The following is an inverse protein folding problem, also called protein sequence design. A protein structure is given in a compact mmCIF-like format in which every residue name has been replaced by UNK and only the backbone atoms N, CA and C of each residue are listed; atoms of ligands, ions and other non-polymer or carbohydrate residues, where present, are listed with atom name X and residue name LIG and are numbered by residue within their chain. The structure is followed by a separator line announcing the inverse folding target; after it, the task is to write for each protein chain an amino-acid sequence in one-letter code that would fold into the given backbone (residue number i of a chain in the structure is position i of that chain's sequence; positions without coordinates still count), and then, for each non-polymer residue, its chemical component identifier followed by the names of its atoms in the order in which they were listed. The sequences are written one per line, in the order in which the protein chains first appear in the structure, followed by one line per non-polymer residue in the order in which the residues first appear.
data_IF_906257580463
#
_entry.id   IF_906257580463
#
_cell.length_a   1.000
_cell.length_b   1.000
_cell.length_c   1.000
_cell.angle_alpha   90.00
_cell.angle_beta   90.00
_cell.angle_gamma   90.00
#
_symmetry.space_group_name_H-M   'P 1'
#
loop_
_entity.id
_entity.type
_entity.pdbx_description
1 polymer ?
#
# COMPACT_ATOMS: atom_id res chain seq x y z
N UNK A 1 -14.68 -9.94 -11.86
CA UNK A 1 -13.03 -9.21 -11.12
C UNK A 1 -14.15 -8.81 -9.57
N UNK A 2 -15.46 -7.97 -9.39
CA UNK A 2 -15.90 -7.49 -8.18
C UNK A 2 -16.16 -8.78 -7.43
N UNK A 3 -17.07 -9.54 -8.00
CA UNK A 3 -17.55 -10.83 -7.26
C UNK A 3 -16.73 -11.90 -6.28
N UNK A 4 -14.80 -11.23 -6.67
CA UNK A 4 -13.91 -11.74 -5.92
C UNK A 4 -13.57 -11.28 -4.90
N UNK A 5 -13.92 -9.68 -4.76
CA UNK A 5 -13.66 -8.97 -3.79
C UNK A 5 -13.34 -7.53 -3.94
N UNK A 6 -13.79 -6.46 -3.44
CA UNK A 6 -13.60 -4.80 -3.97
C UNK A 6 -12.24 -4.09 -4.16
N UNK A 7 -10.75 -4.71 -4.14
CA UNK A 7 -9.75 -4.51 -4.79
C UNK A 7 -9.13 -5.30 -6.13
N UNK A 8 -9.90 -6.14 -6.41
CA UNK A 8 -9.67 -7.09 -7.71
C UNK A 8 -9.85 -6.23 -8.92
N UNK A 9 -10.72 -5.34 -9.22
CA UNK A 9 -10.95 -4.45 -10.18
C UNK A 9 -9.54 -3.50 -10.85
N UNK A 10 -9.34 -2.71 -9.18
CA UNK A 10 -7.82 -1.97 -9.12
C UNK A 10 -6.47 -3.27 -9.58
N UNK A 11 -6.32 -4.25 -9.48
CA UNK A 11 -5.16 -5.20 -9.07
C UNK A 11 -5.04 -5.54 -11.01
N UNK A 12 -6.58 -5.58 -11.47
CA UNK A 12 -6.47 -5.90 -12.69
C UNK A 12 -5.59 -4.65 -14.01
N UNK A 13 -5.83 -3.43 -13.31
CA UNK A 13 -5.77 -1.96 -14.18
C UNK A 13 -4.41 -1.25 -13.49
N UNK A 14 -4.35 -1.76 -12.58
CA UNK A 14 -3.08 -0.90 -11.99
C UNK A 14 -2.91 0.74 -11.90
N UNK A 15 -2.12 1.51 -11.80
CA UNK A 15 -1.64 2.82 -11.68
C UNK A 15 -1.91 3.99 -10.68
N UNK A 16 -2.52 4.51 -10.91
CA UNK A 16 -3.55 5.01 -10.46
C UNK A 16 -5.11 5.43 -10.87
N UNK A 17 -5.94 5.64 -10.04
CA UNK A 17 -7.27 5.31 -10.07
C UNK A 17 -8.44 6.13 -8.89
N UNK A 18 -9.34 6.50 -9.28
CA UNK A 18 -10.27 7.32 -8.08
C UNK A 18 -11.32 6.04 -8.42
N UNK A 19 -11.58 5.59 -6.91
CA UNK A 19 -12.49 4.21 -6.65
C UNK A 19 -13.68 4.82 -5.80
N UNK A 20 -14.43 4.36 -6.46
CA UNK A 20 -16.08 4.65 -5.50
C UNK A 20 -16.66 3.08 -5.44
N UNK A 21 -17.85 3.46 -4.36
CA UNK A 21 -18.46 2.45 -4.48
C UNK A 21 -18.18 1.75 -2.89
N UNK A 22 -17.64 0.40 -2.26
CA UNK A 22 -16.57 -0.13 -1.79
C UNK A 22 -15.21 -0.16 -2.28
N UNK A 23 -15.16 0.33 -3.51
CA UNK A 23 -13.94 0.17 -4.13
C UNK A 23 -13.21 -0.52 -5.56
N UNK A 24 -15.35 -1.24 -5.51
CA UNK A 24 -15.22 -2.09 -6.57
C UNK A 24 -15.23 -1.38 -8.17
N UNK A 25 -15.59 -0.09 -8.15
CA UNK A 25 -16.36 0.87 -9.30
C UNK A 25 -14.88 2.02 -9.13
N UNK A 26 -14.22 1.29 -10.14
CA UNK A 26 -12.82 1.84 -10.85
C UNK A 26 -12.97 2.79 -12.00
N UNK A 27 -12.44 3.94 -11.60
CA UNK A 27 -11.80 5.35 -12.92
C UNK A 27 -10.66 5.19 -13.04
N UNK A 28 -9.76 4.36 -14.16
CA UNK A 28 -8.37 4.92 -14.08
C UNK A 28 -8.04 6.02 -14.50
N UNK A 29 -7.46 6.92 -13.60
CA UNK A 29 -6.95 8.20 -14.07
C UNK A 29 -5.16 8.10 -15.39
N UNK A 30 -5.61 8.73 -16.83
CA UNK A 30 -4.83 9.25 -17.35
C UNK A 30 -3.50 9.64 -16.61
N UNK A 31 -1.89 9.40 -17.01
CA UNK A 31 -0.94 9.39 -16.74
C UNK A 31 -0.56 10.91 -17.05
N UNK A 32 -0.96 11.79 -18.07
CA UNK A 32 -0.71 13.01 -17.87
C UNK A 32 -1.72 14.05 -17.11
N UNK A 33 -2.70 13.66 -16.65
CA UNK A 33 -3.90 14.31 -15.89
C UNK A 33 -3.16 15.06 -14.67
N UNK A 34 -3.77 16.46 -14.73
CA UNK A 34 -3.74 17.21 -13.14
C UNK A 34 -3.81 16.61 -12.37
N UNK A 35 -4.52 15.60 -11.99
CA UNK A 35 -4.84 14.82 -10.86
C UNK A 35 -3.51 14.00 -10.50
N UNK A 36 -3.11 13.01 -10.83
CA UNK A 36 -1.93 12.51 -11.85
C UNK A 36 -0.55 13.38 -11.39
N UNK A 37 -0.44 14.47 -11.88
CA UNK A 37 0.61 15.25 -11.79
C UNK A 37 0.58 15.76 -10.13
N UNK A 38 -0.25 15.90 -9.62
CA UNK A 38 -0.84 16.29 -8.10
C UNK A 38 -0.61 15.19 -7.72
N UNK A 39 -0.56 14.30 -7.47
CA UNK A 39 -0.28 12.80 -6.62
C UNK A 39 1.11 12.66 -6.86
N UNK A 40 2.02 12.76 -7.85
CA UNK A 40 3.72 12.97 -8.20
C UNK A 40 4.28 13.68 -7.47
N UNK A 41 3.69 15.40 -7.85
CA UNK A 41 4.55 16.25 -6.56
C UNK A 41 3.86 15.59 -5.17
N UNK A 42 2.83 15.34 -4.31
CA UNK A 42 2.92 15.04 -3.31
C UNK A 42 3.74 13.73 -3.04
N UNK A 43 4.17 12.99 -3.85
CA UNK A 43 5.53 12.17 -3.49
C UNK A 43 4.64 10.62 -3.62
N UNK A 44 3.65 10.25 -3.62
CA UNK A 44 3.22 9.07 -4.32
C UNK A 44 3.41 8.66 -5.62
N UNK A 45 4.37 8.32 -6.05
CA UNK A 45 5.64 7.86 -6.78
C UNK A 45 6.88 7.50 -6.36
N UNK A 46 7.62 6.16 -7.24
CA UNK A 46 8.85 6.06 -6.85
C UNK A 46 8.77 4.78 -6.20
N UNK A 47 10.19 5.11 -5.73
CA UNK A 47 10.72 3.34 -4.99
C UNK A 47 10.26 3.33 -3.35
N UNK A 48 9.43 2.60 -3.01
CA UNK A 48 8.94 2.22 -1.97
C UNK A 48 9.49 0.91 -1.27
N UNK A 49 9.27 0.88 0.28
CA UNK A 49 8.91 -0.08 0.84
C UNK A 49 7.84 -0.14 1.60
N UNK A 50 7.54 -1.49 1.94
CA UNK A 50 6.31 -2.44 2.28
C UNK A 50 6.81 -3.14 3.23
N UNK A 51 6.22 -2.89 4.67
CA UNK A 51 6.55 -3.65 6.01
C UNK A 51 5.08 -3.76 6.19
N UNK A 52 5.15 -5.77 6.13
CA UNK A 52 4.27 -6.36 6.47
C UNK A 52 3.95 -7.13 7.68
N UNK A 53 3.18 -7.49 8.27
CA UNK A 53 3.19 -8.46 9.24
C UNK A 53 2.81 -9.71 9.29
N UNK A 54 2.60 -10.84 9.96
CA UNK A 54 1.86 -11.92 10.31
C UNK A 54 0.33 -11.73 10.87
N UNK A 55 0.16 -10.44 11.50
CA UNK A 55 -0.62 -9.88 12.23
C UNK A 55 -1.84 -9.59 10.70
N UNK A 56 -3.21 -9.76 11.27
CA UNK A 56 -3.97 -9.44 10.57
C UNK A 56 -5.02 -8.67 11.12
N UNK A 57 -5.70 -7.56 10.48
CA UNK A 57 -6.69 -6.61 11.36
C UNK A 57 -8.08 -6.91 10.55
N UNK A 58 -8.99 -7.44 11.52
CA UNK A 58 -10.17 -7.27 10.64
C UNK A 58 -10.61 -5.88 10.38
N UNK A 59 -10.80 -5.86 8.50
CA UNK A 59 -11.36 -4.75 8.00
C UNK A 59 -12.59 -4.23 8.59
N UNK A 60 -13.70 -4.97 9.07
CA UNK A 60 -15.02 -4.27 9.85
C UNK A 60 -14.42 -4.03 11.11
N UNK A 61 -13.78 -4.41 11.36
CA UNK A 61 -13.17 -3.70 12.97
C UNK A 61 -12.96 -1.93 12.98
N UNK A 62 -11.73 -2.27 11.66
CA UNK A 62 -11.18 -1.04 11.34
C UNK A 62 -11.89 0.00 11.09
N UNK A 63 -13.05 -0.03 10.30
CA UNK A 63 -14.30 0.49 10.23
C UNK A 63 -15.02 1.00 11.20
N UNK A 64 -15.66 -0.10 12.40
CA UNK A 64 -15.85 0.32 13.03
C UNK A 64 -15.41 1.07 14.55
N UNK A 65 -14.05 1.13 14.61
CA UNK A 65 -13.08 2.32 15.22
C UNK A 65 -12.71 3.70 14.70
N UNK A 66 -12.74 3.70 13.52
CA UNK A 66 -13.28 4.77 12.60
C UNK A 66 -14.40 5.57 12.92
N UNK A 67 -15.36 4.87 13.08
CA UNK A 67 -16.93 5.84 12.77
C UNK A 67 -16.42 6.15 14.75
N UNK A 68 -15.62 5.63 15.43
CA UNK A 68 -15.81 6.06 16.48
C UNK A 68 -14.63 7.37 16.92
N UNK A 69 -13.58 7.40 16.12
CA UNK A 69 -12.51 8.18 16.36
C UNK A 69 -12.59 9.32 15.18
N UNK A 70 -12.74 9.21 14.03
CA UNK A 70 -12.71 9.91 12.87
C UNK A 70 -11.31 9.86 12.09
N UNK A 71 -11.03 10.25 11.09
CA UNK A 71 -9.84 10.87 10.53
C UNK A 71 -8.78 11.45 11.59
N UNK A 72 -7.25 11.09 11.26
CA UNK A 72 -6.15 11.46 11.86
C UNK A 72 -6.01 13.44 10.97
N UNK A 73 -5.90 14.52 11.62
CA UNK A 73 -5.51 15.80 11.04
C UNK A 73 -4.34 15.45 9.73
N UNK A 74 -4.70 15.49 8.43
CA UNK A 74 -3.10 15.08 7.38
C UNK A 74 -3.32 14.21 7.39
N UNK A 75 -4.05 13.14 7.52
CA UNK A 75 -3.52 11.69 7.33
C UNK A 75 -3.71 11.46 5.37
N UNK A 76 -2.65 10.53 4.81
CA UNK A 76 -3.20 10.20 3.32
C UNK A 76 -3.92 8.68 3.15
N UNK A 77 -4.31 8.63 4.43
CA UNK A 77 -5.30 7.24 5.04
C UNK A 77 -6.32 8.00 6.15
N UNK A 78 -7.72 7.87 5.81
CA UNK A 78 -8.31 8.21 6.44
C UNK A 78 -8.60 6.77 7.68
N UNK A 79 -8.43 6.02 7.38
CA UNK A 79 -8.14 4.55 8.18
C UNK A 79 -7.37 4.26 9.22
N UNK A 80 -6.18 5.31 9.07
CA UNK A 80 -4.66 5.33 9.97
C UNK A 80 -5.23 5.17 11.12
N UNK A 81 -5.55 6.05 11.76
CA UNK A 81 -5.76 6.43 13.01
C UNK A 81 -6.61 5.05 13.89
N UNK A 82 -7.37 4.52 12.94
CA UNK A 82 -8.11 3.56 13.10
C UNK A 82 -7.35 2.19 13.92
N UNK A 83 -6.32 2.13 12.34
CA UNK A 83 -5.94 0.98 12.36
C UNK A 83 -4.40 0.66 13.48
N UNK A 84 -3.42 2.00 13.65
CA UNK A 84 -3.00 2.56 14.27
C UNK A 84 -3.36 1.98 15.78
N UNK A 85 -4.61 2.45 16.36
CA UNK A 85 -4.94 2.08 17.34
C UNK A 85 -5.25 0.99 17.67
N UNK A 86 -5.44 -0.15 16.40
CA UNK A 86 -5.87 -1.45 16.58
C UNK A 86 -4.62 -2.22 16.93
N UNK A 87 -3.25 -1.95 16.27
CA UNK A 87 -1.98 -2.07 15.84
C UNK A 87 -0.92 -1.32 15.76
N UNK A 88 -0.54 -1.14 17.19
CA UNK A 88 0.63 0.29 17.24
C UNK A 88 1.57 0.45 16.68
N UNK A 89 1.79 -0.91 16.84
CA UNK A 89 3.48 -1.08 15.72
C UNK A 89 3.54 -1.00 14.20
N UNK A 90 2.38 -0.48 13.73
CA UNK A 90 2.09 0.17 12.70
C UNK A 90 2.19 1.52 12.44
N UNK A 91 2.19 2.25 13.56
CA UNK A 91 2.37 3.59 13.89
C UNK A 91 3.79 3.76 14.42
N UNK A 92 4.27 2.94 15.26
CA UNK A 92 5.80 3.13 15.49
C UNK A 92 6.33 2.50 14.05
N UNK A 93 6.20 1.85 13.32
CA UNK A 93 6.94 1.55 11.74
C UNK A 93 6.84 3.05 10.80
N UNK A 94 5.55 3.88 11.06
CA UNK A 94 5.71 4.58 10.43
C UNK A 94 6.47 5.82 10.80
N UNK A 95 6.65 6.17 12.28
CA UNK A 95 7.40 7.29 12.70
C UNK A 95 9.00 6.92 12.17
N UNK A 96 9.21 5.55 12.68
CA UNK A 96 10.65 5.51 12.16
C UNK A 96 10.90 5.23 10.85
N UNK A 97 10.40 5.03 9.77
CA UNK A 97 10.37 5.41 8.82
C UNK A 97 10.89 6.75 8.74
N UNK A 98 9.90 7.83 8.35
CA UNK A 98 9.76 9.08 8.55
C UNK A 98 11.19 9.64 9.45
N UNK A 99 11.44 9.29 10.39
CA UNK A 99 12.94 9.71 11.06
C UNK A 99 13.71 9.10 10.28
N UNK A 100 13.93 8.67 9.33
CA UNK A 100 14.92 7.69 8.71
C UNK A 100 14.94 8.01 7.30
N UNK A 101 13.96 8.93 7.06
CA UNK A 101 13.70 10.02 5.79
C UNK A 101 13.08 10.01 4.64
N UNK A 102 12.40 8.97 4.72
CA UNK A 102 11.00 8.45 3.98
C UNK A 102 10.29 9.72 3.80
N UNK A 103 10.34 10.08 2.20
CA UNK A 103 8.68 11.58 2.21
C UNK A 103 7.38 10.97 2.25
N UNK A 104 7.46 9.80 2.55
CA UNK A 104 5.93 9.63 3.13
C UNK A 104 5.61 8.37 3.77
N UNK A 105 5.40 8.20 5.03
CA UNK A 105 4.94 6.62 5.22
C UNK A 105 3.45 6.59 5.89
N UNK A 106 2.73 5.99 5.82
CA UNK A 106 1.73 5.38 5.92
C UNK A 106 0.67 4.27 6.12
N UNK A 107 -0.19 3.91 6.70
CA UNK A 107 -1.02 2.28 6.61
C UNK A 107 -1.27 2.24 5.12
N UNK A 108 -1.39 1.32 4.54
CA UNK A 108 -1.86 0.57 3.27
C UNK A 108 -3.29 -0.28 3.99
N UNK A 109 -4.20 0.86 2.76
CA UNK A 109 -5.91 0.08 3.25
C UNK A 109 -6.22 0.48 4.72
N UNK A 110 -7.08 -0.81 4.87
CA UNK A 110 -7.25 -0.90 6.57
C UNK A 110 -5.83 -1.44 7.70
N UNK A 111 -5.07 -1.71 6.79
CA UNK A 111 -3.46 -1.91 7.86
C UNK A 111 -3.89 -3.93 8.14
N UNK A 112 -2.35 -3.73 8.74
CA UNK A 112 -1.47 -3.22 9.04
C UNK A 112 -0.62 -2.70 8.79
N UNK A 113 -0.49 -3.72 7.46
CA UNK A 113 0.86 -3.30 6.43
C UNK A 113 0.82 -1.54 6.56
N UNK A 114 2.06 -1.30 6.43
CA UNK A 114 2.55 0.21 6.30
C UNK A 114 3.53 0.45 4.87
N UNK A 115 3.45 1.76 4.38
CA UNK A 115 4.08 1.80 3.33
C UNK A 115 5.22 3.30 3.45
N UNK A 116 6.46 2.85 3.12
CA UNK A 116 7.29 4.13 3.21
C UNK A 116 7.76 4.49 1.61
N UNK A 117 7.41 5.65 1.38
CA UNK A 117 8.28 6.21 0.02
C UNK A 117 9.20 6.69 0.48
N UNK A 118 10.32 6.14 -0.97
CA UNK A 118 11.77 6.58 -0.15
C UNK A 118 12.27 6.89 -1.61
N UNK A 119 13.05 8.55 -1.05
CA UNK A 119 13.65 8.98 -2.48
C UNK A 119 15.07 8.85 -3.07
N UNK A 120 15.34 7.24 -2.68
CA UNK A 120 16.46 7.42 -2.86
C UNK A 120 16.97 5.90 -2.47
N UNK A 121 17.94 4.81 -2.30
CA UNK A 121 18.30 4.13 -2.28
C UNK A 121 19.20 3.94 -0.76
N UNK A 122 19.85 5.03 -1.05
CA UNK A 122 20.51 5.38 0.85
C UNK A 122 19.46 5.69 1.74
N UNK A 123 18.29 6.35 1.48
CA UNK A 123 17.33 6.25 2.38
C UNK A 123 16.46 5.06 2.53
N UNK A 124 16.57 4.28 1.40
CA UNK A 124 15.88 3.15 1.76
C UNK A 124 16.49 2.02 2.52
N UNK A 125 17.88 1.90 2.36
CA UNK A 125 18.67 0.97 3.30
C UNK A 125 18.31 1.52 4.75
N UNK A 126 18.55 3.03 5.49
CA UNK A 126 18.03 3.39 6.53
C UNK A 126 16.73 3.30 7.34
N UNK A 127 15.61 3.50 6.13
CA UNK A 127 14.24 2.82 6.76
C UNK A 127 14.32 1.52 6.88
N UNK A 128 14.95 0.31 6.31
CA UNK A 128 15.01 -1.07 6.55
C UNK A 128 15.82 -1.23 7.42
N UNK A 129 16.85 -0.75 7.86
CA UNK A 129 17.65 -0.89 8.69
C UNK A 129 16.87 -0.78 10.10
N UNK A 130 16.25 1.01 10.10
CA UNK A 130 15.67 1.29 11.31
C UNK A 130 14.53 0.23 11.73
N UNK A 131 13.69 -0.35 10.84
CA UNK A 131 12.36 -1.42 10.95
C UNK A 131 13.03 -2.62 11.36
N UNK A 132 13.91 -3.23 10.77
CA UNK A 132 15.01 -4.17 11.29
C UNK A 132 15.22 -3.90 12.75
N UNK A 133 15.96 -3.16 13.15
CA UNK A 133 16.40 -2.74 14.66
C UNK A 133 15.32 -2.61 15.73
N UNK A 134 14.67 -1.68 15.16
CA UNK A 134 13.40 -1.67 15.85
C UNK A 134 12.25 -3.15 16.00
N UNK A 135 12.50 -4.28 15.09
CA UNK A 135 11.82 -4.98 14.98
C UNK A 135 9.97 -4.64 14.88
N UNK A 136 9.81 -3.14 14.58
CA UNK A 136 8.38 -2.83 13.90
C UNK A 136 7.92 -3.61 13.17
N UNK A 137 8.40 -4.01 12.28
CA UNK A 137 7.60 -4.90 10.77
C UNK A 137 7.95 -6.31 10.63
N UNK A 138 7.33 -7.08 10.14
CA UNK A 138 7.71 -8.71 10.13
C UNK A 138 8.53 -8.87 9.32
N UNK A 139 7.99 -8.44 7.78
CA UNK A 139 8.41 -8.57 6.65
C UNK A 139 8.82 -7.53 5.76
N UNK A 140 10.12 -7.15 5.14
CA UNK A 140 10.17 -6.00 4.63
C UNK A 140 10.29 -6.02 2.88
N UNK A 141 9.14 -5.41 2.34
CA UNK A 141 9.41 -5.81 0.51
C UNK A 141 9.46 -4.63 0.03
N UNK A 142 10.57 -4.46 -0.94
CA UNK A 142 10.83 -3.37 -2.12
C UNK A 142 9.68 -3.22 -3.35
N UNK A 143 9.73 -2.36 -3.72
CA UNK A 143 8.33 -2.36 -4.42
C UNK A 143 8.13 -0.81 -5.40
N UNK A 144 7.71 -0.50 -6.19
CA UNK A 144 7.17 0.55 -7.00
C UNK A 144 6.11 1.14 -7.11
N UNK A 145 5.70 2.47 -7.36
CA UNK A 145 4.73 3.04 -7.68
C UNK A 145 4.75 3.89 -8.70
N UNK A 146 3.61 4.60 -9.40
CA UNK A 146 2.90 3.44 -10.16
C UNK A 146 2.95 2.21 -10.18
N UNK A 147 2.32 0.71 -10.33
CA UNK A 147 2.89 -0.64 -11.04
C UNK A 147 1.41 -0.83 -11.64
N UNK A 148 1.56 -1.00 -12.93
CA UNK A 148 0.54 -1.70 -13.89
C UNK A 148 0.86 -3.58 -14.10
N UNK A 149 -0.18 -4.26 -13.79
CA UNK A 149 -0.30 -5.86 -14.13
C UNK A 149 0.52 -5.89 -15.74
N UNK A 150 1.35 -7.22 -15.66
CA UNK A 150 1.89 -7.31 -16.89
C UNK A 150 1.38 -8.90 -17.07
N UNK A 151 0.47 -9.26 -18.34
CA UNK A 151 0.04 -10.28 -18.44
C UNK A 151 1.03 -11.13 -19.27
N UNK A 152 1.76 -12.26 -18.77
CA UNK A 152 2.59 -13.06 -19.54
C UNK A 152 1.88 -14.48 -20.00
N UNK A 153 1.22 -14.42 -21.32
CA UNK A 153 1.04 -15.74 -22.16
C UNK A 153 2.35 -16.79 -21.78
N UNK A 154 1.92 -18.00 -21.04
CA UNK A 154 2.71 -18.54 -21.07
C UNK A 154 2.58 -20.06 -22.32
N UNK A 155 3.90 -20.33 -23.08
CA UNK A 155 3.70 -21.18 -24.13
C UNK A 155 2.79 -22.60 -24.00
N UNK A 156 1.94 -23.12 -24.21
CA UNK A 156 0.97 -24.15 -23.92
C UNK A 156 2.05 -25.33 -23.79
N UNK A 157 2.30 -25.82 -22.61
CA UNK A 157 3.15 -27.04 -22.78
C UNK A 157 2.67 -28.20 -23.44
N UNK A 158 2.51 -28.63 -24.58
CA UNK A 158 2.27 -29.82 -25.44
C UNK A 158 2.27 -31.17 -24.35
N UNK A 159 1.24 -31.14 -23.60
CA UNK A 159 1.19 -32.71 -23.29
C UNK A 159 1.41 -33.35 -23.96
N UNK A 160 2.56 -34.29 -24.37
CA UNK A 160 2.56 -35.69 -25.55
C UNK A 160 2.37 -37.06 -24.11
N UNK A 161 0.81 -36.87 -23.80
CA UNK A 161 0.68 -38.40 -23.64
C UNK A 161 1.73 -39.73 -24.53
N UNK A 162 2.23 -40.47 -23.24
CA UNK A 162 2.78 -41.38 -24.34
C UNK A 162 1.86 -42.53 -24.46
N UNK A 163 1.34 -43.02 -25.34
CA UNK A 163 0.83 -44.11 -25.51
C UNK A 163 1.18 -45.44 -24.93
#
# INVERSE_FOLDING_TARGET
AATLGADMPFCLEGGYAHGTGFGERIIPLEDDSSCVQTLRDRGFAGQLLVGAYHAQLSTPNVYSTFDKMGAGDGDDNHLQRAAVALHPRSGEAIEAALAAGASRSFVSGSGPSVIAFVPDDAVARRVRTAWEQSATVDRIIAAQAPARPVITVLPSLSYRVRQ
#
